data_IF_615139180777
#
_entry.id   IF_615139180777
#
_cell.length_a   1.000
_cell.length_b   1.000
_cell.length_c   1.000
_cell.angle_alpha   90.00
_cell.angle_beta   90.00
_cell.angle_gamma   90.00
#
_symmetry.space_group_name_H-M   'P 1'
#
loop_
_entity.id
_entity.type
_entity.pdbx_description
1 polymer ?
#
# COMPACT_ATOMS: atom_id res chain seq x y z
N UNK A 1 21.87 -7.25 9.33
CA UNK A 1 20.96 -7.94 9.22
C UNK A 1 20.22 -8.25 7.34
N UNK A 2 20.21 -9.67 6.83
CA UNK A 2 20.30 -9.78 5.57
C UNK A 2 19.31 -8.95 4.74
N UNK A 3 19.58 -8.29 3.77
CA UNK A 3 18.85 -7.95 2.86
C UNK A 3 17.84 -8.88 2.03
N UNK A 4 16.89 -8.87 2.81
CA UNK A 4 15.98 -10.01 1.89
C UNK A 4 15.20 -9.15 1.13
N UNK A 5 15.28 -9.51 -0.08
CA UNK A 5 14.13 -9.23 -1.27
C UNK A 5 12.98 -9.08 -0.95
N UNK A 6 12.53 -7.90 -1.58
CA UNK A 6 11.27 -7.70 -0.86
C UNK A 6 9.90 -8.80 -1.78
N UNK A 7 10.14 -9.05 -2.65
CA UNK A 7 9.39 -10.00 -3.17
C UNK A 7 9.24 -11.32 -1.70
N UNK A 8 10.03 -11.81 -1.16
CA UNK A 8 10.36 -12.73 0.36
C UNK A 8 9.22 -12.13 1.22
N UNK A 9 9.14 -10.88 1.51
CA UNK A 9 8.55 -10.57 2.96
C UNK A 9 6.55 -11.09 2.60
N UNK A 10 6.69 -10.68 4.32
CA UNK A 10 5.45 -10.68 3.75
C UNK A 10 4.45 -9.04 4.10
N UNK A 11 3.39 -9.00 4.39
CA UNK A 11 2.33 -8.02 4.68
C UNK A 11 3.13 -7.21 5.46
N UNK A 12 3.02 -7.50 6.75
CA UNK A 12 3.26 -7.28 7.99
C UNK A 12 4.91 -6.35 8.17
N UNK A 13 5.56 -7.77 7.64
CA UNK A 13 7.06 -7.05 7.18
C UNK A 13 7.38 -5.84 6.46
N UNK A 14 6.87 -5.81 5.28
CA UNK A 14 6.37 -4.80 4.67
C UNK A 14 6.49 -3.52 4.90
N UNK A 15 5.48 -3.58 5.70
CA UNK A 15 4.68 -2.45 5.91
C UNK A 15 6.14 -1.87 7.30
N UNK A 16 6.47 -2.75 8.29
CA UNK A 16 7.33 -2.19 9.45
C UNK A 16 8.47 -1.25 8.92
N UNK A 17 8.88 -2.52 7.52
CA UNK A 17 10.09 -1.49 6.95
C UNK A 17 10.01 -0.60 6.51
N UNK A 18 8.65 -0.03 5.40
CA UNK A 18 8.23 0.68 5.00
C UNK A 18 7.85 2.18 6.12
N UNK A 19 7.33 1.99 7.34
CA UNK A 19 7.59 2.60 8.54
C UNK A 19 8.13 3.12 9.01
N UNK A 20 9.73 2.52 9.28
CA UNK A 20 11.41 2.80 9.50
C UNK A 20 11.60 3.80 8.51
N UNK A 21 11.51 3.50 7.23
CA UNK A 21 11.86 4.15 5.93
C UNK A 21 11.60 5.63 6.55
N UNK A 22 10.16 5.62 6.02
CA UNK A 22 9.49 7.11 6.39
C UNK A 22 10.18 7.48 7.80
N UNK A 23 10.14 6.92 8.93
CA UNK A 23 10.94 7.53 9.84
C UNK A 23 12.37 7.94 9.73
N UNK A 24 12.98 7.30 9.15
CA UNK A 24 14.22 8.11 8.83
C UNK A 24 14.72 8.94 7.74
N UNK A 25 13.56 8.94 6.59
CA UNK A 25 13.37 10.20 5.86
C UNK A 25 13.22 11.74 6.43
N UNK A 26 11.66 11.18 7.36
CA UNK A 26 11.33 12.39 8.38
C UNK A 26 12.43 13.03 9.28
N UNK A 27 13.49 11.97 9.29
CA UNK A 27 14.48 12.37 10.41
C UNK A 27 15.25 13.47 9.89
N UNK A 28 15.70 13.91 8.70
CA UNK A 28 16.59 14.70 8.14
C UNK A 28 18.24 14.90 8.04
N UNK A 29 18.45 13.54 8.52
CA UNK A 29 20.13 13.52 8.90
C UNK A 29 20.76 12.97 7.56
N UNK A 30 19.84 12.17 6.90
CA UNK A 30 20.29 11.38 5.79
C UNK A 30 21.24 12.22 4.62
N UNK A 31 22.15 12.02 3.71
CA UNK A 31 22.54 12.30 2.24
C UNK A 31 21.40 11.71 1.44
N UNK A 32 21.93 12.82 0.49
CA UNK A 32 20.83 12.41 -0.72
C UNK A 32 21.26 11.26 -1.09
N UNK A 33 22.37 10.28 -1.81
CA UNK A 33 22.60 9.02 -2.00
C UNK A 33 21.59 8.24 -1.01
N UNK A 34 21.70 8.36 0.18
CA UNK A 34 20.77 7.61 1.11
C UNK A 34 19.69 7.80 0.91
N UNK A 35 19.06 8.71 0.90
CA UNK A 35 17.96 9.06 1.08
C UNK A 35 17.40 8.59 -0.35
N UNK A 36 17.92 8.58 -1.46
CA UNK A 36 17.40 8.27 -3.09
C UNK A 36 17.41 6.71 -2.75
N UNK A 37 17.96 6.12 -1.85
CA UNK A 37 17.98 4.60 -2.14
C UNK A 37 16.52 4.67 -1.11
N UNK A 38 16.80 5.07 0.04
CA UNK A 38 15.84 4.25 1.28
C UNK A 38 14.08 4.63 0.27
N UNK A 39 14.54 6.16 -0.23
CA UNK A 39 12.81 6.20 -1.06
C UNK A 39 12.51 4.94 -2.30
N UNK A 40 14.01 4.65 -3.42
CA UNK A 40 13.26 3.65 -3.76
C UNK A 40 13.08 2.10 -2.91
N UNK A 41 13.72 2.05 -2.25
CA UNK A 41 13.29 0.83 -0.96
C UNK A 41 11.67 0.85 -0.80
N UNK A 42 11.23 2.12 -0.13
CA UNK A 42 9.90 2.66 -0.14
C UNK A 42 9.11 2.07 -1.37
N UNK A 43 9.34 2.78 -1.93
CA UNK A 43 8.77 2.78 -3.44
C UNK A 43 8.40 0.67 -3.79
N UNK A 44 9.30 0.40 -3.52
CA UNK A 44 9.32 -1.43 -3.72
C UNK A 44 8.44 -2.13 -2.72
N UNK A 45 8.34 -1.69 -1.60
CA UNK A 45 8.03 -1.91 -0.40
C UNK A 45 6.34 -1.30 -0.80
N UNK A 46 5.80 -0.46 -1.14
CA UNK A 46 4.75 0.26 -0.55
C UNK A 46 4.04 -1.05 -2.74
N UNK A 47 4.42 -0.78 -3.53
CA UNK A 47 3.97 -2.03 -4.54
C UNK A 47 3.98 -3.48 -4.42
N UNK A 48 4.43 -3.96 -3.43
CA UNK A 48 4.67 -5.31 -3.20
C UNK A 48 3.34 -5.18 -1.45
N UNK A 49 3.32 -4.62 -0.70
CA UNK A 49 2.59 -4.36 -0.24
C UNK A 49 0.91 -4.09 -1.10
N UNK A 50 0.68 -3.44 -1.63
CA UNK A 50 -0.64 -3.66 -2.73
C UNK A 50 -0.90 -5.19 -3.40
N UNK A 51 0.47 -5.36 -3.83
CA UNK A 51 0.44 -6.45 -4.45
C UNK A 51 -0.68 -7.69 -3.48
N UNK A 52 0.02 -7.74 -2.15
CA UNK A 52 -0.51 -8.75 -1.23
C UNK A 52 -1.90 -8.36 -0.98
N UNK A 53 -1.92 -7.12 -0.67
CA UNK A 53 -3.27 -6.86 -0.42
C UNK A 53 -4.68 -7.26 -1.86
N UNK A 54 -4.06 -6.64 -3.35
CA UNK A 54 -5.06 -7.11 -4.12
C UNK A 54 -5.36 -8.70 -4.12
N UNK A 55 -4.04 -9.43 -3.70
CA UNK A 55 -4.26 -10.77 -3.87
C UNK A 55 -5.46 -11.40 -3.18
N UNK A 56 -5.09 -10.90 -2.06
CA UNK A 56 -6.12 -10.96 -0.51
C UNK A 56 -7.73 -11.15 -0.71
N UNK A 57 -7.85 -9.56 -1.49
CA UNK A 57 -9.17 -8.96 -1.72
C UNK A 57 -10.03 -10.18 -3.03
N UNK A 58 -8.78 -10.47 -3.99
CA UNK A 58 -9.13 -11.49 -4.73
C UNK A 58 -9.97 -12.75 -4.28
N UNK A 59 -8.73 -13.38 -3.53
CA UNK A 59 -9.58 -14.68 -2.50
C UNK A 59 -10.95 -14.09 -2.18
N UNK A 60 -11.02 -13.13 -1.26
CA UNK A 60 -12.30 -12.90 -0.68
C UNK A 60 -13.14 -13.50 -1.45
N UNK A 61 -12.83 -12.65 -2.97
CA UNK A 61 -14.04 -12.22 -4.16
C UNK A 61 -14.58 -13.82 -4.58
N UNK A 62 -13.26 -14.54 -4.87
CA UNK A 62 -13.49 -16.08 -5.07
C UNK A 62 -14.32 -16.92 -3.73
N UNK A 63 -14.36 -16.73 -2.63
CA UNK A 63 -14.21 -17.45 -1.78
C UNK A 63 -16.37 -16.81 -1.49
N UNK A 64 -16.43 -15.75 -1.49
CA UNK A 64 -17.81 -15.46 -1.50
C UNK A 64 -18.86 -15.92 -2.56
N UNK A 65 -17.98 -15.69 -3.90
CA UNK A 65 -18.79 -15.86 -5.47
C UNK A 65 -19.09 -17.79 -5.18
N UNK A 66 -18.31 -18.57 -4.32
CA UNK A 66 -18.66 -19.90 -4.27
C UNK A 66 -19.78 -19.93 -3.15
N UNK A 67 -19.62 -19.27 -2.31
CA UNK A 67 -20.07 -19.00 -0.89
C UNK A 67 -22.05 -18.58 -0.99
N UNK A 68 -22.38 -17.73 -2.52
CA UNK A 68 -23.27 -17.58 -3.14
C UNK A 68 -23.67 -15.68 -2.21
N UNK A 69 -22.68 -15.38 -1.37
CA UNK A 69 -22.66 -14.46 -1.14
C UNK A 69 -22.26 -12.92 -1.58
N UNK A 70 -22.97 -11.79 -1.48
CA UNK A 70 -23.01 -10.69 -2.21
C UNK A 70 -21.65 -10.04 -2.63
N UNK A 71 -21.64 -9.70 -4.11
CA UNK A 71 -20.15 -9.55 -4.63
C UNK A 71 -20.17 -8.34 -3.71
N UNK A 72 -18.04 -8.26 -3.73
CA UNK A 72 -17.36 -7.03 -2.87
C UNK A 72 -17.05 -5.97 -4.30
N UNK A 73 -17.84 -4.55 -4.08
CA UNK A 73 -17.79 -3.53 -4.43
C UNK A 73 -16.41 -2.95 -4.53
N UNK A 74 -15.61 -2.56 -5.08
CA UNK A 74 -14.80 -2.08 -5.26
C UNK A 74 -15.06 -0.60 -4.15
N UNK A 75 -13.76 -0.16 -3.45
CA UNK A 75 -14.04 1.37 -2.22
C UNK A 75 -13.23 2.41 -3.23
N UNK A 76 -13.96 2.72 -4.16
CA UNK A 76 -14.11 4.45 -4.64
C UNK A 76 -14.05 5.26 -3.42
N UNK A 77 -12.63 5.35 -3.17
CA UNK A 77 -12.70 7.28 -2.50
C UNK A 77 -13.54 8.30 -3.31
N UNK A 78 -14.58 7.97 -2.41
CA UNK A 78 -15.79 9.66 -3.46
C UNK A 78 -14.82 10.71 -3.61
N UNK A 79 -14.63 11.00 -4.79
CA UNK A 79 -14.56 12.56 -5.06
C UNK A 79 -15.29 13.54 -4.05
N UNK A 80 -15.23 14.40 -3.47
CA UNK A 80 -16.39 15.20 -2.95
C UNK A 80 -17.22 15.71 -3.80
N UNK A 81 -18.29 15.11 -3.40
CA UNK A 81 -19.30 15.45 -4.65
C UNK A 81 -19.25 16.85 -4.80
N UNK A 82 -19.30 17.30 -5.72
CA UNK A 82 -19.29 19.02 -6.14
C UNK A 82 -20.67 19.15 -6.57
N UNK A 83 -21.71 19.81 -4.96
CA UNK A 83 -22.82 20.02 -5.11
C UNK A 83 -22.90 21.21 -6.10
N UNK A 84 -23.81 20.61 -7.34
CA UNK A 84 -24.26 21.65 -8.07
C UNK A 84 -25.22 22.66 -8.25
N UNK A 85 -25.65 22.73 -6.86
CA UNK A 85 -26.07 24.24 -5.66
C UNK A 85 -25.99 25.25 -5.25
N UNK A 86 -24.48 25.27 -5.62
CA UNK A 86 -23.32 26.74 -4.71
C UNK A 86 -23.86 27.45 -6.08
N UNK A 87 -24.49 28.02 -6.80
CA UNK A 87 -24.40 28.97 -7.63
C UNK A 87 -26.03 29.21 -7.29
N UNK A 88 -26.15 30.09 -6.38
CA UNK A 88 -27.97 30.24 -6.17
C UNK A 88 -27.18 31.83 -5.47
#
# INVERSE_FOLDING_TARGET
MANKKVANLSFEQAAQELEAIVQKLEGGELDLEESMTLFERGLELSKHSQAKLTDAEQKIRILQQQNGQESLVDFELSQPQQDPNELG
#
